data_IF_207535582521
#
_entry.id   IF_207535582521
#
_cell.length_a   1.000
_cell.length_b   1.000
_cell.length_c   1.000
_cell.angle_alpha   90.00
_cell.angle_beta   90.00
_cell.angle_gamma   90.00
#
_symmetry.space_group_name_H-M   'P 1'
#
loop_
_entity.id
_entity.type
_entity.pdbx_description
1 polymer ?
#
# COMPACT_ATOMS: atom_id res chain seq x y z
N UNK A 1 1.95 40.66 -38.19
CA UNK A 1 0.44 39.45 -37.97
C UNK A 1 0.99 38.38 -37.86
N UNK A 2 0.07 37.72 -37.20
CA UNK A 2 -0.25 36.05 -37.21
C UNK A 2 0.50 35.00 -37.53
N UNK A 3 0.53 34.05 -36.98
CA UNK A 3 0.52 32.50 -37.36
C UNK A 3 0.75 31.79 -35.72
N UNK A 4 -0.85 31.52 -35.23
CA UNK A 4 -0.85 30.65 -33.89
C UNK A 4 -0.93 29.44 -34.69
N UNK A 5 0.34 28.43 -34.39
CA UNK A 5 -0.21 26.86 -34.61
C UNK A 5 -1.32 26.31 -34.17
N UNK A 6 -2.34 26.05 -34.09
CA UNK A 6 -3.17 25.18 -33.43
C UNK A 6 -2.76 24.06 -33.17
N UNK A 7 -3.04 23.94 -32.04
CA UNK A 7 -2.78 22.64 -31.17
C UNK A 7 -4.34 21.89 -31.44
N UNK A 8 -4.37 21.05 -32.26
CA UNK A 8 -5.25 20.05 -32.56
C UNK A 8 -5.37 19.27 -31.04
N UNK A 9 -6.19 19.69 -30.43
CA UNK A 9 -6.92 18.82 -29.01
C UNK A 9 -7.76 17.50 -29.23
N UNK A 10 -7.13 16.28 -28.96
CA UNK A 10 -8.39 15.13 -29.59
C UNK A 10 -9.15 15.07 -28.19
N UNK A 11 -10.10 15.04 -28.83
CA UNK A 11 -11.51 15.05 -28.44
C UNK A 11 -11.85 13.84 -27.91
N UNK A 12 -12.29 13.73 -26.35
CA UNK A 12 -12.36 12.35 -26.04
C UNK A 12 -13.87 11.55 -26.43
N UNK A 13 -14.64 12.43 -27.03
CA UNK A 13 -15.85 11.94 -27.87
C UNK A 13 -15.48 11.44 -29.19
N UNK A 14 -14.43 12.08 -29.55
CA UNK A 14 -13.84 11.43 -30.81
C UNK A 14 -12.73 10.19 -31.06
N UNK A 15 -12.07 9.66 -29.46
CA UNK A 15 -11.46 8.77 -29.27
C UNK A 15 -12.66 7.74 -28.61
N UNK A 16 -13.79 8.30 -28.33
CA UNK A 16 -14.76 6.48 -27.85
C UNK A 16 -15.22 6.21 -28.90
N UNK A 17 -15.49 7.39 -30.01
CA UNK A 17 -16.63 7.00 -30.92
C UNK A 17 -15.45 6.05 -32.31
N UNK A 18 -14.02 5.63 -31.86
CA UNK A 18 -13.51 4.95 -32.48
C UNK A 18 -13.19 3.35 -31.99
N UNK A 19 -14.14 3.24 -31.35
CA UNK A 19 -13.94 1.95 -30.39
C UNK A 19 -14.60 0.80 -31.30
N UNK A 20 -14.61 -0.24 -31.11
CA UNK A 20 -14.84 -1.45 -31.95
C UNK A 20 -16.41 -1.26 -31.60
N UNK A 21 -17.58 -1.24 -32.70
CA UNK A 21 -18.77 -1.16 -32.48
C UNK A 21 -19.35 -2.34 -31.93
N UNK A 22 -20.30 -2.57 -30.68
CA UNK A 22 -20.98 -3.78 -30.19
C UNK A 22 -21.72 -4.23 -31.35
N UNK A 23 -21.56 -5.41 -31.06
CA UNK A 23 -22.42 -6.74 -31.76
C UNK A 23 -24.06 -6.33 -31.86
N UNK A 24 -24.58 -6.57 -32.67
CA UNK A 24 -26.39 -6.91 -32.31
C UNK A 24 -26.82 -7.71 -31.02
N UNK A 25 -25.62 -9.05 -31.16
CA UNK A 25 -25.97 -10.08 -30.50
C UNK A 25 -25.19 -9.41 -28.73
N UNK A 26 -24.05 -8.93 -28.88
CA UNK A 26 -23.57 -8.54 -27.37
C UNK A 26 -24.26 -7.51 -27.07
N UNK A 27 -24.98 -6.16 -27.82
CA UNK A 27 -26.11 -5.61 -27.10
C UNK A 27 -27.05 -5.44 -26.90
N UNK A 28 -27.41 -7.48 -27.02
CA UNK A 28 -29.18 -7.80 -26.38
C UNK A 28 -28.77 -8.44 -24.87
N UNK A 29 -29.87 -7.95 -24.06
CA UNK A 29 -29.71 -7.84 -22.55
C UNK A 29 -29.70 -10.08 -22.16
N UNK A 30 -29.34 -10.31 -21.58
CA UNK A 30 -29.07 -12.00 -21.53
C UNK A 30 -30.80 -11.83 -20.91
N UNK A 31 -31.43 -13.26 -21.86
CA UNK A 31 -32.25 -13.21 -21.71
C UNK A 31 -32.47 -13.62 -20.34
N UNK A 32 -34.32 -13.00 -19.80
CA UNK A 32 -34.08 -13.22 -18.01
C UNK A 32 -34.55 -14.65 -17.80
N UNK A 33 -33.69 -15.22 -16.90
CA UNK A 33 -34.18 -17.14 -16.59
C UNK A 33 -35.53 -16.85 -16.62
N UNK A 34 -35.90 -18.18 -17.06
CA UNK A 34 -37.42 -18.56 -17.23
C UNK A 34 -37.37 -19.85 -15.99
N UNK A 35 -38.36 -19.56 -15.12
CA UNK A 35 -38.73 -20.62 -13.95
C UNK A 35 -39.49 -21.43 -14.81
N UNK A 36 -39.07 -22.75 -14.85
CA UNK A 36 -39.96 -24.08 -15.46
C UNK A 36 -41.08 -24.15 -14.61
N UNK A 37 -42.71 -23.69 -15.59
CA UNK A 37 -43.29 -23.68 -14.05
C UNK A 37 -44.05 -25.46 -14.97
N UNK A 38 -43.21 -26.44 -14.13
CA UNK A 38 -43.47 -27.80 -14.04
C UNK A 38 -44.14 -27.80 -12.35
N UNK A 39 -45.54 -27.65 -12.64
CA UNK A 39 -46.42 -27.93 -11.22
C UNK A 39 -46.05 -29.09 -10.82
N UNK A 40 -46.42 -29.30 -9.59
CA UNK A 40 -47.10 -28.33 -8.52
C UNK A 40 -46.94 -27.58 -7.30
N UNK A 41 -47.77 -26.79 -7.49
CA UNK A 41 -47.40 -25.24 -6.28
C UNK A 41 -48.33 -25.59 -5.10
N UNK A 42 -48.21 -27.00 -4.41
CA UNK A 42 -49.15 -27.06 -3.25
C UNK A 42 -47.74 -27.37 -1.97
N UNK A 43 -46.54 -27.63 -2.25
CA UNK A 43 -45.45 -27.85 -1.15
C UNK A 43 -44.24 -26.75 -0.48
N UNK A 44 -44.38 -25.37 -1.10
CA UNK A 44 -43.46 -24.56 -1.02
C UNK A 44 -43.43 -23.46 -0.12
N UNK A 45 -44.73 -23.90 0.59
CA UNK A 45 -45.52 -22.58 1.55
C UNK A 45 -45.75 -22.75 2.97
N UNK A 46 -44.95 -24.58 3.04
CA UNK A 46 -45.62 -25.05 4.46
C UNK A 46 -44.27 -24.92 5.35
N UNK A 47 -43.17 -23.94 5.10
CA UNK A 47 -42.13 -23.74 6.00
C UNK A 47 -41.52 -22.39 6.21
N UNK A 48 -42.37 -21.08 6.40
CA UNK A 48 -42.38 -19.99 7.01
C UNK A 48 -41.70 -20.03 8.19
N UNK A 49 -40.93 -20.62 8.95
CA UNK A 49 -41.13 -20.95 10.35
C UNK A 49 -40.23 -19.53 10.83
N UNK A 50 -40.45 -18.17 10.63
CA UNK A 50 -40.06 -17.06 11.53
C UNK A 50 -41.31 -16.21 11.45
N UNK A 51 -42.30 -16.30 12.18
CA UNK A 51 -43.62 -15.77 12.03
C UNK A 51 -43.91 -15.28 13.23
N UNK A 52 -42.97 -15.53 14.35
CA UNK A 52 -42.85 -15.27 15.74
C UNK A 52 -42.05 -13.67 16.03
N UNK A 53 -41.82 -12.79 15.01
CA UNK A 53 -40.93 -11.57 14.89
C UNK A 53 -42.66 -10.53 15.49
N UNK A 54 -42.74 -10.22 16.77
CA UNK A 54 -43.63 -8.74 16.53
C UNK A 54 -44.05 -8.23 15.47
N UNK A 55 -45.05 -8.26 15.27
CA UNK A 55 -45.16 -6.36 14.03
C UNK A 55 -45.00 -5.62 14.20
N UNK A 56 -44.30 -5.07 13.43
CA UNK A 56 -44.15 -3.57 13.76
C UNK A 56 -44.98 -2.58 13.94
N UNK A 57 -46.45 -2.88 14.18
CA UNK A 57 -47.54 -2.40 14.13
C UNK A 57 -48.28 -2.74 15.59
N UNK A 58 -47.52 -3.55 16.16
CA UNK A 58 -47.87 -3.95 17.83
C UNK A 58 -47.40 -3.53 18.67
N UNK A 59 -48.12 -2.68 19.36
CA UNK A 59 -47.89 -2.11 20.50
C UNK A 59 -47.25 -3.05 21.93
N UNK A 60 -46.16 -3.06 22.40
CA UNK A 60 -45.67 -4.11 23.30
C UNK A 60 -47.20 -4.00 24.55
N UNK A 61 -47.19 -4.94 25.65
CA UNK A 61 -48.39 -4.39 26.36
C UNK A 61 -47.70 -4.23 27.50
N UNK A 62 -46.55 -3.77 27.72
CA UNK A 62 -45.58 -3.39 28.42
C UNK A 62 -45.46 -1.75 28.49
N UNK A 63 -45.93 -0.69 27.15
CA UNK A 63 -45.83 0.38 26.78
C UNK A 63 -46.35 1.04 27.81
N UNK A 64 -47.39 1.10 28.74
CA UNK A 64 -47.61 1.94 29.37
C UNK A 64 -46.69 1.85 30.87
N UNK A 65 -46.31 1.21 31.06
CA UNK A 65 -45.18 0.68 32.11
C UNK A 65 -43.99 1.09 31.75
N UNK A 66 -43.45 1.81 30.33
CA UNK A 66 -42.26 2.02 30.01
C UNK A 66 -41.70 3.10 30.66
N UNK A 67 -40.62 3.73 30.95
CA UNK A 67 -40.00 4.76 31.37
C UNK A 67 -40.42 5.79 30.68
N UNK A 68 -40.80 7.02 30.11
CA UNK A 68 -40.75 7.44 29.13
C UNK A 68 -39.54 8.27 29.27
N UNK A 69 -38.52 7.98 27.99
CA UNK A 69 -37.35 7.79 27.87
C UNK A 69 -37.29 9.62 27.10
N UNK A 70 -37.87 10.65 28.36
CA UNK A 70 -37.52 12.00 27.59
C UNK A 70 -35.87 12.72 28.31
N UNK A 71 -35.04 11.97 27.42
CA UNK A 71 -33.50 11.92 27.60
C UNK A 71 -33.76 13.44 27.00
N UNK A 72 -32.93 14.17 28.42
CA UNK A 72 -33.33 15.74 28.12
C UNK A 72 -32.10 16.14 26.88
N UNK A 73 -32.40 16.69 26.32
CA UNK A 73 -31.17 17.57 25.34
C UNK A 73 -29.51 17.70 25.95
N UNK A 74 -29.87 17.93 27.43
CA UNK A 74 -28.44 18.35 28.06
C UNK A 74 -27.74 16.71 27.85
N UNK A 75 -28.19 15.84 28.69
CA UNK A 75 -27.63 14.40 28.47
C UNK A 75 -27.20 13.96 27.60
N UNK A 76 -27.61 14.57 25.98
CA UNK A 76 -27.30 14.20 24.76
C UNK A 76 -26.08 14.76 24.46
N UNK A 77 -26.42 16.05 24.68
CA UNK A 77 -24.87 16.33 24.89
C UNK A 77 -23.53 16.28 25.48
N UNK A 78 -23.93 16.42 26.90
CA UNK A 78 -22.63 15.59 27.87
C UNK A 78 -22.28 14.61 27.25
N UNK A 79 -23.12 13.60 26.88
CA UNK A 79 -22.35 12.42 26.07
C UNK A 79 -21.84 12.86 25.32
N UNK A 80 -22.30 13.44 24.01
CA UNK A 80 -21.37 14.00 22.71
C UNK A 80 -20.34 14.42 22.76
N UNK A 81 -19.82 14.93 24.01
CA UNK A 81 -18.65 15.97 24.40
C UNK A 81 -18.13 15.59 24.98
N UNK A 82 -17.97 14.28 25.54
CA UNK A 82 -17.19 13.61 26.54
C UNK A 82 -17.06 12.11 25.02
N UNK A 83 -17.69 11.73 24.11
CA UNK A 83 -17.18 11.00 23.48
C UNK A 83 -16.00 11.91 22.17
N UNK A 84 -16.62 13.30 21.93
CA UNK A 84 -15.35 14.18 21.37
C UNK A 84 -13.82 14.07 22.14
N UNK A 85 -14.24 14.17 23.57
CA UNK A 85 -13.08 14.37 24.20
C UNK A 85 -12.08 13.01 24.24
N UNK A 86 -12.72 12.11 24.24
CA UNK A 86 -11.76 10.83 24.06
C UNK A 86 -11.67 10.53 22.71
N UNK A 87 -12.36 10.85 21.48
CA UNK A 87 -11.91 10.81 20.21
C UNK A 87 -10.49 11.50 20.36
N UNK A 88 -10.49 12.86 20.56
CA UNK A 88 -9.51 13.66 20.46
C UNK A 88 -8.34 13.43 21.71
N UNK A 89 -8.39 12.90 22.68
CA UNK A 89 -7.62 11.98 23.10
C UNK A 89 -6.73 11.20 22.96
N UNK A 90 -7.45 10.15 22.55
CA UNK A 90 -6.80 9.15 21.73
C UNK A 90 -5.81 9.59 20.19
N UNK A 91 -6.67 10.71 19.76
CA UNK A 91 -6.40 11.30 18.48
C UNK A 91 -4.88 11.93 18.62
N UNK A 92 -4.68 12.97 19.74
CA UNK A 92 -3.35 12.64 20.26
C UNK A 92 -2.24 11.89 20.38
N UNK A 93 -2.75 10.68 21.58
CA UNK A 93 -1.83 9.94 21.88
C UNK A 93 -1.31 9.31 20.64
N UNK A 94 -2.07 8.49 19.29
CA UNK A 94 -1.61 8.18 18.27
C UNK A 94 -0.60 8.89 17.59
N UNK A 95 -0.92 10.39 17.71
CA UNK A 95 0.50 11.01 16.78
C UNK A 95 1.46 11.45 17.74
N UNK A 96 1.42 11.24 19.38
CA UNK A 96 2.52 11.49 19.82
C UNK A 96 3.39 10.11 19.86
N UNK A 97 2.90 9.23 19.68
CA UNK A 97 3.30 7.56 19.52
C UNK A 97 4.17 7.56 18.12
N UNK A 98 3.13 8.15 16.97
CA UNK A 98 4.12 7.80 15.78
C UNK A 98 5.19 8.76 15.46
N UNK A 99 5.08 9.94 16.45
CA UNK A 99 6.52 10.86 16.33
C UNK A 99 7.72 10.46 17.23
N UNK A 100 7.04 9.38 18.34
CA UNK A 100 8.01 8.84 19.27
C UNK A 100 8.72 8.28 18.32
N UNK A 101 8.10 6.98 17.09
CA UNK A 101 8.48 6.03 16.96
C UNK A 101 9.31 6.32 15.67
N UNK A 102 9.39 7.48 14.75
CA UNK A 102 9.88 8.47 13.69
C UNK A 102 11.06 8.98 14.44
N UNK A 103 11.25 9.43 15.48
CA UNK A 103 12.15 10.10 16.10
C UNK A 103 12.88 8.39 16.25
N UNK A 104 12.49 7.74 17.10
CA UNK A 104 13.62 6.31 17.34
C UNK A 104 14.26 6.07 16.32
N UNK A 105 13.35 5.83 15.03
CA UNK A 105 13.75 5.69 13.36
C UNK A 105 14.86 6.20 13.14
N UNK A 106 14.96 7.71 13.52
CA UNK A 106 15.84 8.40 12.83
C UNK A 106 17.18 8.33 13.43
N UNK A 107 16.83 8.09 15.01
CA UNK A 107 17.94 7.94 15.97
C UNK A 107 18.72 6.78 15.41
N UNK A 108 17.97 5.61 15.31
CA UNK A 108 18.62 4.43 14.89
C UNK A 108 19.03 4.35 13.37
N UNK A 109 18.46 5.27 12.20
CA UNK A 109 19.43 5.21 11.15
C UNK A 109 20.28 5.96 11.35
N UNK A 110 20.55 7.13 11.89
CA UNK A 110 21.27 8.20 12.30
C UNK A 110 22.91 6.99 12.49
N UNK A 111 22.65 6.30 13.67
CA UNK A 111 23.36 5.66 14.60
C UNK A 111 24.33 5.17 13.21
N UNK A 112 23.55 4.01 12.46
CA UNK A 112 23.92 3.01 11.62
C UNK A 112 24.50 3.84 10.75
N UNK A 113 23.98 4.88 10.16
CA UNK A 113 25.23 5.72 9.40
C UNK A 113 26.55 6.24 9.79
N UNK A 114 26.75 6.54 11.38
CA UNK A 114 28.02 6.98 11.96
C UNK A 114 29.03 5.73 11.82
N UNK A 115 28.12 5.00 12.47
CA UNK A 115 28.94 3.35 12.52
C UNK A 115 29.24 3.34 11.15
N UNK A 116 28.49 3.21 9.71
CA UNK A 116 28.98 2.98 8.48
C UNK A 116 30.69 3.91 8.32
N UNK A 117 30.17 5.01 8.61
CA UNK A 117 31.24 6.17 7.94
C UNK A 117 32.65 6.14 9.09
N UNK A 118 32.39 5.40 10.10
CA UNK A 118 33.45 5.14 10.99
C UNK A 118 34.33 4.14 10.73
N UNK A 119 33.66 2.93 10.48
CA UNK A 119 33.95 1.39 9.82
C UNK A 119 34.46 2.22 8.42
N UNK A 120 34.44 2.91 7.56
CA UNK A 120 34.65 3.09 6.24
C UNK A 120 36.16 4.18 6.52
N UNK A 121 35.91 5.41 7.37
CA UNK A 121 37.20 5.79 7.72
C UNK A 121 38.56 5.01 8.13
N UNK A 122 38.18 3.68 9.22
CA UNK A 122 39.15 3.01 9.31
C UNK A 122 40.18 2.60 8.01
N UNK A 123 38.73 1.83 7.24
CA UNK A 123 39.11 1.34 5.93
C UNK A 123 40.06 1.69 5.64
N UNK A 124 39.54 3.06 5.03
CA UNK A 124 40.69 4.06 4.21
C UNK A 124 41.79 4.59 5.04
N UNK A 125 41.96 4.69 6.35
CA UNK A 125 42.98 4.77 6.99
C UNK A 125 44.28 3.59 6.39
N UNK A 126 43.80 3.05 6.98
CA UNK A 126 44.23 1.27 6.95
C UNK A 126 45.17 0.90 5.60
N UNK A 127 44.08 1.25 4.44
CA UNK A 127 44.42 1.42 3.21
C UNK A 127 45.55 2.28 2.47
N UNK A 128 45.56 3.68 3.40
CA UNK A 128 46.68 4.49 2.83
C UNK A 128 47.88 4.89 4.13
N UNK A 129 47.96 3.80 4.54
CA UNK A 129 48.98 3.77 5.52
C UNK A 129 50.28 2.60 4.72
N UNK A 130 49.66 1.52 3.95
CA UNK A 130 50.00 0.71 2.74
C UNK A 130 50.79 1.63 1.34
N UNK A 131 52.54 0.55 1.81
CA UNK A 131 53.12 1.20 0.19
C UNK A 131 52.48 0.76 -0.49
N UNK A 132 51.76 1.26 -1.63
CA UNK A 132 51.14 0.73 -2.96
C UNK A 132 50.22 1.04 -3.37
N UNK A 133 49.02 1.62 -3.63
CA UNK A 133 48.40 2.09 -4.24
C UNK A 133 47.03 1.07 -4.14
N UNK A 134 45.95 1.47 -3.83
CA UNK A 134 44.60 0.71 -3.55
C UNK A 134 43.82 1.31 -4.29
N UNK A 135 43.93 1.64 -6.25
CA UNK A 135 43.47 2.31 -6.72
C UNK A 135 42.14 1.30 -7.52
N UNK A 136 42.48 0.01 -7.42
CA UNK A 136 41.13 -0.79 -7.99
C UNK A 136 40.20 -0.84 -6.92
N UNK A 137 40.37 -1.14 -5.51
CA UNK A 137 39.18 -1.25 -4.77
C UNK A 137 38.71 0.32 -4.37
N UNK A 138 39.36 1.00 -4.89
CA UNK A 138 39.02 2.42 -4.46
C UNK A 138 37.96 2.79 -5.74
N UNK A 139 38.41 2.23 -6.91
CA UNK A 139 37.25 2.37 -8.56
C UNK A 139 36.48 1.27 -8.24
N UNK A 140 36.11 0.20 -7.75
CA UNK A 140 34.82 -0.35 -7.52
C UNK A 140 33.74 -0.06 -6.25
N UNK A 141 34.29 0.68 -4.99
CA UNK A 141 33.81 1.35 -4.35
C UNK A 141 32.91 2.44 -4.91
N UNK A 142 34.02 3.49 -5.64
CA UNK A 142 33.21 4.82 -6.26
C UNK A 142 32.09 4.48 -7.29
N UNK A 143 32.44 2.91 -8.40
CA UNK A 143 30.99 2.16 -9.39
C UNK A 143 30.51 1.84 -8.67
N UNK A 144 30.23 1.38 -6.94
CA UNK A 144 29.40 0.39 -6.76
C UNK A 144 28.28 2.12 -6.14
N UNK A 145 29.32 3.31 -5.56
CA UNK A 145 28.56 4.08 -4.71
C UNK A 145 27.56 5.11 -5.64
N UNK A 146 28.23 5.55 -6.64
CA UNK A 146 28.00 5.88 -8.11
C UNK A 146 26.83 5.57 -8.51
N UNK A 147 27.02 3.95 -8.61
CA UNK A 147 25.90 3.41 -9.91
C UNK A 147 24.66 3.05 -8.91
N UNK A 148 24.72 2.87 -7.50
CA UNK A 148 23.70 2.96 -6.65
C UNK A 148 22.93 4.30 -6.02
N UNK A 149 23.69 5.30 -6.34
CA UNK A 149 23.26 6.87 -6.14
C UNK A 149 22.48 7.22 -7.47
N UNK A 150 23.16 6.93 -8.77
CA UNK A 150 22.12 7.28 -9.22
C UNK A 150 21.26 6.80 -9.91
N UNK A 151 20.87 5.17 -9.65
CA UNK A 151 19.61 4.48 -9.85
C UNK A 151 18.93 4.92 -8.47
N UNK A 152 19.50 5.28 -7.55
CA UNK A 152 18.32 5.89 -6.09
C UNK A 152 18.02 7.24 -6.58
N UNK A 153 18.87 7.92 -7.01
CA UNK A 153 18.17 9.25 -7.70
C UNK A 153 17.07 9.15 -9.21
N UNK A 154 17.62 8.11 -10.32
CA UNK A 154 16.97 7.79 -10.87
C UNK A 154 15.07 7.51 -10.48
N UNK A 155 15.05 6.71 -9.55
CA UNK A 155 14.00 5.99 -8.74
C UNK A 155 13.14 6.97 -8.27
N UNK A 156 13.68 7.70 -7.73
CA UNK A 156 12.75 9.04 -6.80
C UNK A 156 11.85 9.84 -7.85
N UNK A 157 13.10 10.23 -9.15
CA UNK A 157 12.17 10.91 -9.75
C UNK A 157 11.04 10.69 -10.72
N UNK A 158 11.30 9.52 -10.74
CA UNK A 158 10.07 8.70 -11.38
C UNK A 158 8.82 8.15 -10.29
N UNK A 159 9.16 7.82 -9.08
CA UNK A 159 8.55 8.07 -8.46
C UNK A 159 7.26 9.03 -7.50
N UNK A 160 8.21 10.41 -8.05
CA UNK A 160 7.58 11.42 -7.64
C UNK A 160 6.40 11.97 -9.04
N UNK A 161 6.95 11.57 -10.22
CA UNK A 161 6.36 11.89 -11.24
C UNK A 161 5.12 10.82 -11.60
N UNK A 162 4.99 9.84 -10.13
CA UNK A 162 3.39 9.15 -10.45
C UNK A 162 4.05 7.67 -11.62
N UNK A 163 5.01 8.01 -12.18
CA UNK A 163 5.43 7.31 -13.68
C UNK A 163 6.42 5.96 -12.90
N UNK A 164 6.35 5.48 -11.87
CA UNK A 164 6.84 3.96 -11.53
C UNK A 164 5.80 2.84 -12.10
N UNK A 165 5.73 2.19 -13.28
CA UNK A 165 5.04 1.29 -14.08
C UNK A 165 5.97 -0.31 -13.64
N UNK A 166 5.23 -0.79 -13.88
CA UNK A 166 5.62 -2.54 -13.64
C UNK A 166 6.75 -2.50 -14.28
N UNK A 167 7.55 -1.99 -15.56
CA UNK A 167 8.28 -2.14 -16.05
C UNK A 167 9.60 -1.85 -15.18
N UNK A 168 9.56 -0.71 -14.55
CA UNK A 168 10.77 0.21 -13.51
C UNK A 168 11.02 -0.48 -12.73
N UNK A 169 9.37 -1.51 -12.13
CA UNK A 169 9.63 -2.40 -10.95
C UNK A 169 10.33 -3.74 -11.50
N UNK A 170 10.02 -4.46 -12.04
CA UNK A 170 11.04 -5.35 -13.07
C UNK A 170 12.48 -5.39 -13.15
N UNK A 171 12.81 -3.96 -13.63
CA UNK A 171 14.10 -3.91 -13.59
C UNK A 171 14.78 -3.63 -12.23
N UNK A 172 13.92 -2.74 -11.33
CA UNK A 172 14.09 -3.42 -9.89
C UNK A 172 14.49 -4.68 -9.06
N UNK A 173 13.54 -5.14 -9.77
CA UNK A 173 13.34 -6.94 -9.04
C UNK A 173 14.57 -7.64 -9.86
N UNK A 174 15.17 -7.38 -10.94
CA UNK A 174 16.25 -8.00 -11.97
C UNK A 174 17.46 -7.73 -11.30
N UNK A 175 17.49 -6.29 -10.53
CA UNK A 175 19.33 -6.01 -10.38
C UNK A 175 19.44 -6.58 -8.83
N UNK A 176 17.66 -6.52 -7.62
CA UNK A 176 17.61 -7.81 -6.57
C UNK A 176 17.70 -9.18 -6.70
N UNK A 177 17.81 -9.66 -7.49
CA UNK A 177 18.00 -11.25 -7.82
C UNK A 177 19.48 -11.25 -8.46
N UNK A 178 19.52 -10.25 -9.06
CA UNK A 178 21.21 -10.63 -9.53
C UNK A 178 22.30 -10.76 -7.70
N UNK A 179 21.75 -9.42 -7.29
CA UNK A 179 22.57 -9.35 -5.87
C UNK A 179 22.35 -10.76 -4.95
N UNK A 180 20.91 -11.36 -4.92
CA UNK A 180 20.55 -12.15 -4.17
C UNK A 180 21.20 -13.55 -5.18
N UNK A 181 21.73 -13.73 -6.21
CA UNK A 181 22.59 -14.49 -6.38
C UNK A 181 24.03 -14.48 -6.24
N UNK A 182 24.49 -13.66 -6.08
CA UNK A 182 25.88 -13.46 -5.90
C UNK A 182 25.85 -13.42 -4.34
N UNK A 183 25.52 -12.74 -3.20
CA UNK A 183 25.27 -12.88 -2.32
C UNK A 183 24.94 -14.48 -1.62
N UNK A 184 24.19 -15.44 -2.23
CA UNK A 184 24.08 -16.89 -2.08
C UNK A 184 24.89 -17.61 -2.17
N UNK A 185 25.72 -17.35 -3.54
CA UNK A 185 27.55 -17.59 -4.20
C UNK A 185 28.63 -17.62 -3.13
N UNK A 186 28.26 -16.80 -2.43
CA UNK A 186 28.92 -16.12 -1.50
C UNK A 186 28.79 -16.41 0.27
N UNK A 187 27.78 -16.98 0.25
CA UNK A 187 27.74 -17.28 1.52
C UNK A 187 27.90 -19.13 1.59
N UNK A 188 27.56 -19.96 0.63
CA UNK A 188 27.61 -20.81 -0.09
C UNK A 188 29.56 -21.17 0.13
N UNK A 189 30.03 -20.44 -0.87
CA UNK A 189 31.48 -20.34 -0.20
C UNK A 189 32.10 -20.84 0.85
N UNK A 190 31.45 -19.41 1.80
CA UNK A 190 31.78 -19.26 3.18
C UNK A 190 31.89 -20.55 4.07
N UNK A 191 30.38 -20.99 3.99
CA UNK A 191 29.98 -21.92 4.85
C UNK A 191 30.74 -23.65 4.15
N UNK A 192 31.20 -23.77 2.80
CA UNK A 192 32.20 -24.62 2.47
C UNK A 192 33.55 -24.98 2.81
N UNK A 193 34.22 -23.41 3.09
CA UNK A 193 35.39 -23.49 3.44
C UNK A 193 35.39 -23.65 4.60
N UNK A 194 34.36 -23.44 5.43
CA UNK A 194 34.24 -23.62 7.63
C UNK A 194 33.81 -25.14 7.41
N UNK A 195 33.59 -26.14 6.66
CA UNK A 195 33.63 -27.30 6.76
C UNK A 195 34.70 -28.54 6.40
N UNK A 196 35.67 -27.40 5.48
CA UNK A 196 37.21 -28.17 5.36
C UNK A 196 37.88 -28.26 6.40
N UNK A 197 37.56 -27.80 7.53
CA UNK A 197 38.70 -27.07 8.67
C UNK A 197 38.07 -27.92 9.89
N UNK A 198 37.40 -28.96 10.02
CA UNK A 198 36.74 -29.70 11.14
C UNK A 198 37.05 -31.16 10.36
#
# INVERSE_FOLDING_TARGET
>A
MLSLASRSHVSYAEVASKGPKQSPEEAAAPPPPQIAHTTPLSSTTASLVDVDTPSVHTVPSDFESQEIQTDTQAARVEREEQAIEEAEAEAERVRARAEADLARKKKAARYKVDKAESWLAKQFHEMSEGPGGVPLAVANILAVVGLSGWLGFRAWGLYDRGRLGWREAGIGLGVLGVVGVVEGAFVNFWSKAKNKEQ
#
